data_IF_963864124289
#
_entry.id   IF_963864124289
#
_cell.length_a   1.000
_cell.length_b   1.000
_cell.length_c   1.000
_cell.angle_alpha   90.00
_cell.angle_beta   90.00
_cell.angle_gamma   90.00
#
_symmetry.space_group_name_H-M   'P 1'
#
loop_
_entity.id
_entity.type
_entity.pdbx_description
1 polymer ?
#
# COMPACT_ATOMS: atom_id res chain seq x y z
N UNK A 1 -41.97 27.25 30.67
CA UNK A 1 -40.89 27.22 31.27
C UNK A 1 -39.90 25.86 30.38
N UNK A 2 -39.24 26.41 29.80
CA UNK A 2 -38.41 25.10 28.65
C UNK A 2 -37.35 24.66 29.20
N UNK A 3 -37.16 24.03 30.02
CA UNK A 3 -35.84 23.53 30.85
C UNK A 3 -34.81 23.55 29.55
N UNK A 4 -34.08 24.30 29.45
CA UNK A 4 -32.87 24.64 28.48
C UNK A 4 -31.43 23.08 28.78
N UNK A 5 -31.92 22.35 27.79
CA UNK A 5 -30.51 21.22 27.53
C UNK A 5 -29.42 22.21 28.54
N UNK A 6 -28.79 20.94 29.49
CA UNK A 6 -27.58 21.27 30.35
C UNK A 6 -26.31 20.94 28.79
N UNK A 7 -25.81 22.07 28.45
CA UNK A 7 -24.57 22.15 27.66
C UNK A 7 -23.23 20.89 28.21
N UNK A 8 -23.31 20.23 29.41
CA UNK A 8 -22.40 19.35 29.49
C UNK A 8 -21.46 18.46 28.24
N UNK A 9 -21.83 18.18 27.27
CA UNK A 9 -21.12 17.56 26.42
C UNK A 9 -20.83 18.66 24.80
N UNK A 10 -20.03 19.43 25.28
CA UNK A 10 -19.90 20.38 24.02
C UNK A 10 -18.64 19.15 23.54
N UNK A 11 -18.76 18.65 22.65
CA UNK A 11 -18.14 17.12 21.32
C UNK A 11 -17.30 18.33 20.42
N UNK A 12 -15.82 18.31 21.02
CA UNK A 12 -14.48 19.37 20.77
C UNK A 12 -14.11 18.53 19.71
N UNK A 13 -13.78 18.88 18.37
CA UNK A 13 -13.87 18.81 17.14
C UNK A 13 -13.02 17.46 17.39
N UNK A 14 -11.57 16.69 17.76
CA UNK A 14 -11.10 15.57 17.58
C UNK A 14 -11.96 14.40 18.03
N UNK A 15 -12.99 14.60 19.38
CA UNK A 15 -13.82 13.91 19.89
C UNK A 15 -15.11 13.22 18.75
N UNK A 16 -15.49 14.32 17.99
CA UNK A 16 -15.97 14.51 16.61
C UNK A 16 -15.10 13.49 15.54
N UNK A 17 -14.29 13.62 15.35
CA UNK A 17 -13.43 13.17 14.55
C UNK A 17 -13.11 11.53 14.99
N UNK A 18 -12.65 11.48 15.81
CA UNK A 18 -12.99 10.07 16.56
C UNK A 18 -14.08 9.04 16.56
N UNK A 19 -15.11 9.48 16.71
CA UNK A 19 -16.63 9.51 16.40
C UNK A 19 -16.36 8.62 14.86
N UNK A 20 -16.45 9.47 14.20
CA UNK A 20 -16.79 9.72 12.41
C UNK A 20 -15.55 8.47 12.16
N UNK A 21 -14.27 8.62 12.87
CA UNK A 21 -13.68 7.08 12.41
C UNK A 21 -14.60 5.82 12.63
N UNK A 22 -14.26 5.63 14.24
CA UNK A 22 -15.45 4.51 14.72
C UNK A 22 -16.67 4.16 13.68
N UNK A 23 -17.16 5.19 13.25
CA UNK A 23 -18.49 4.96 12.48
C UNK A 23 -17.91 4.45 10.41
N UNK A 24 -16.99 5.09 10.26
CA UNK A 24 -16.49 4.37 9.14
C UNK A 24 -15.96 2.75 9.38
N UNK A 25 -15.65 2.97 10.34
CA UNK A 25 -14.88 1.51 10.52
C UNK A 25 -15.93 0.51 11.00
N UNK A 26 -16.78 0.83 11.61
CA UNK A 26 -17.75 -0.08 12.30
C UNK A 26 -19.01 -0.28 10.10
N UNK A 27 -19.13 0.75 9.52
CA UNK A 27 -20.06 0.32 8.27
C UNK A 27 -19.33 -0.39 7.54
N UNK A 28 -17.88 -0.18 7.26
CA UNK A 28 -16.63 -1.01 6.37
C UNK A 28 -16.57 -2.47 6.69
N UNK A 29 -16.12 -2.49 8.04
CA UNK A 29 -16.37 -4.28 8.71
C UNK A 29 -18.30 -4.53 8.07
N UNK A 30 -19.00 -4.00 8.62
CA UNK A 30 -20.51 -4.68 8.42
C UNK A 30 -20.39 -5.00 7.39
N UNK A 31 -20.11 -3.97 6.11
CA UNK A 31 -20.46 -4.70 4.88
C UNK A 31 -19.33 -6.09 4.41
N UNK A 32 -18.18 -5.92 4.42
CA UNK A 32 -17.33 -6.73 4.20
C UNK A 32 -17.51 -8.27 4.79
N UNK A 33 -17.96 -7.86 6.19
CA UNK A 33 -18.35 -9.46 7.28
C UNK A 33 -19.78 -9.67 6.36
N UNK A 34 -20.87 -8.71 6.08
CA UNK A 34 -22.08 -9.49 5.30
C UNK A 34 -21.73 -10.08 3.72
N UNK A 35 -20.57 -9.13 3.47
CA UNK A 35 -20.36 -9.60 2.29
C UNK A 35 -19.63 -11.34 2.02
N UNK A 36 -18.45 -11.39 2.77
CA UNK A 36 -17.69 -12.69 3.18
C UNK A 36 -18.63 -13.63 3.85
N UNK A 37 -19.73 -13.26 4.41
CA UNK A 37 -20.83 -14.49 4.72
C UNK A 37 -21.78 -14.88 3.76
N UNK A 38 -22.00 -14.17 3.17
CA UNK A 38 -22.61 -14.17 1.27
C UNK A 38 -22.17 -15.34 0.41
N UNK A 39 -20.92 -15.42 0.62
CA UNK A 39 -19.66 -16.14 -0.07
C UNK A 39 -19.26 -17.30 0.99
N UNK A 40 -20.03 -17.78 2.21
CA UNK A 40 -19.64 -18.64 2.85
C UNK A 40 -19.89 -20.49 1.95
N UNK A 41 -19.42 -21.05 2.15
CA UNK A 41 -18.99 -23.01 1.53
C UNK A 41 -19.37 -23.81 3.27
N UNK A 42 -20.11 -24.51 3.02
CA UNK A 42 -20.24 -25.32 4.88
C UNK A 42 -20.12 -24.21 5.58
N UNK A 43 -20.95 -23.56 5.77
CA UNK A 43 -20.94 -22.72 6.66
C UNK A 43 -19.68 -22.06 7.19
N UNK A 44 -18.71 -22.12 6.54
CA UNK A 44 -17.20 -21.24 6.70
C UNK A 44 -17.65 -20.08 5.82
N UNK A 45 -16.93 -18.63 6.50
CA UNK A 45 -16.73 -18.04 5.43
C UNK A 45 -14.96 -18.02 5.00
N UNK A 46 -15.43 -17.65 3.47
CA UNK A 46 -13.78 -17.84 3.15
C UNK A 46 -13.10 -16.52 2.80
N UNK A 47 -12.03 -16.75 2.12
CA UNK A 47 -10.90 -16.02 2.05
C UNK A 47 -12.01 -15.01 1.30
N UNK A 48 -11.84 -13.62 1.93
CA UNK A 48 -12.41 -12.24 0.96
C UNK A 48 -11.30 -10.85 0.70
N UNK A 49 -11.14 -10.77 -0.64
CA UNK A 49 -10.75 -9.65 -1.06
C UNK A 49 -11.60 -8.67 -1.49
N UNK A 50 -11.35 -7.49 -1.38
CA UNK A 50 -11.88 -6.12 -0.87
C UNK A 50 -11.79 -5.10 -1.70
N UNK A 51 -12.30 -4.73 -2.85
CA UNK A 51 -11.88 -3.41 -3.24
C UNK A 51 -12.37 -2.12 -2.62
N UNK A 52 -11.70 -1.23 -1.93
CA UNK A 52 -12.85 -0.07 -1.29
C UNK A 52 -11.80 1.34 -1.71
N UNK A 53 -13.04 1.99 -2.33
CA UNK A 53 -12.48 3.54 -2.67
C UNK A 53 -13.02 4.49 -1.76
N UNK A 54 -12.07 4.67 -1.32
CA UNK A 54 -12.33 6.10 0.07
C UNK A 54 -11.65 7.46 -0.28
N UNK A 55 -11.96 8.16 0.42
CA UNK A 55 -11.51 9.78 0.14
C UNK A 55 -9.74 9.66 0.97
N UNK A 56 -9.38 9.73 0.63
CA UNK A 56 -7.84 10.29 1.54
C UNK A 56 -8.26 10.78 2.87
N UNK A 57 -9.07 12.17 2.46
CA UNK A 57 -9.18 12.74 3.45
C UNK A 57 -10.27 12.26 4.80
N UNK A 58 -10.54 11.23 4.44
CA UNK A 58 -11.84 10.07 5.70
C UNK A 58 -10.95 9.63 7.02
N UNK A 59 -9.32 9.56 6.28
CA UNK A 59 -8.35 8.48 7.04
C UNK A 59 -8.81 7.01 7.15
N UNK A 60 -9.89 6.73 6.37
CA UNK A 60 -9.94 5.49 6.03
C UNK A 60 -8.67 4.25 5.37
N UNK A 61 -7.80 5.33 4.76
CA UNK A 61 -6.55 4.56 3.98
C UNK A 61 -5.78 3.97 5.08
N UNK A 62 -5.44 5.32 6.59
CA UNK A 62 -4.51 4.95 7.39
C UNK A 62 -5.25 3.50 8.36
N UNK A 63 -6.38 3.69 8.70
CA UNK A 63 -7.17 2.40 9.39
C UNK A 63 -7.15 1.12 8.78
N UNK A 64 -6.94 1.55 7.43
CA UNK A 64 -7.06 -0.26 6.38
C UNK A 64 -5.56 -0.59 6.39
N UNK A 65 -4.22 0.32 6.38
CA UNK A 65 -2.75 0.04 6.62
C UNK A 65 -2.41 -0.19 7.67
N UNK A 66 -2.57 -0.36 8.53
CA UNK A 66 -2.61 -0.76 10.43
C UNK A 66 -1.98 0.45 10.79
N UNK A 67 -1.96 1.77 10.26
CA UNK A 67 -1.55 2.96 10.70
C UNK A 67 -2.49 3.62 11.80
N UNK A 68 -2.40 4.28 12.91
CA UNK A 68 -3.59 5.09 13.50
C UNK A 68 -4.13 3.83 15.03
N UNK A 69 -5.22 4.35 15.63
CA UNK A 69 -5.76 3.80 16.69
C UNK A 69 -6.73 2.77 16.16
N UNK A 70 -7.18 2.73 15.03
CA UNK A 70 -8.40 1.98 14.40
C UNK A 70 -7.93 1.15 13.44
N UNK A 71 -8.04 -0.36 13.95
CA UNK A 71 -7.50 -1.60 12.54
C UNK A 71 -9.07 -2.07 12.57
N UNK A 72 -9.45 -2.32 11.19
CA UNK A 72 -10.52 -2.61 11.18
C UNK A 72 -10.33 -4.26 10.69
N UNK A 73 -9.65 -4.36 10.14
CA UNK A 73 -8.93 -5.83 9.39
C UNK A 73 -7.68 -6.45 10.44
N UNK A 74 -7.25 -7.18 11.08
CA UNK A 74 -6.51 -7.19 11.35
C UNK A 74 -5.45 -8.02 10.91
N UNK A 75 -3.92 -8.16 10.44
CA UNK A 75 -3.16 -9.02 10.03
C UNK A 75 -4.15 -9.11 8.37
N UNK A 76 -4.92 -7.83 8.12
CA UNK A 76 -5.41 -8.24 6.29
C UNK A 76 -3.54 -7.57 5.81
N UNK A 77 -3.95 -7.68 4.28
CA UNK A 77 -2.60 -7.50 3.28
C UNK A 77 -3.95 -5.93 2.89
N UNK A 78 -3.63 -4.68 3.15
CA UNK A 78 -3.90 -3.31 2.13
C UNK A 78 -2.84 -2.96 1.20
N UNK A 79 -3.30 -2.58 -0.06
CA UNK A 79 -2.82 -2.43 -1.40
C UNK A 79 -3.32 -1.46 -2.06
N UNK A 80 -2.76 -0.63 -2.59
CA UNK A 80 -3.28 0.78 -3.30
C UNK A 80 -3.52 -0.08 -4.62
N UNK A 81 -4.91 -0.04 -5.46
CA UNK A 81 -5.38 -0.46 -6.92
C UNK A 81 -4.76 0.26 -7.41
N UNK A 82 -4.05 0.28 -8.46
CA UNK A 82 -3.74 0.91 -9.57
C UNK A 82 -4.14 0.08 -10.99
N UNK A 83 -5.20 0.35 -11.38
CA UNK A 83 -6.31 -0.20 -12.25
C UNK A 83 -5.06 -0.43 -14.01
N UNK A 84 -4.27 0.50 -14.03
CA UNK A 84 -3.56 0.52 -15.59
C UNK A 84 -2.28 -0.29 -15.33
N UNK A 85 -2.16 -1.03 -16.52
CA UNK A 85 -0.84 -1.55 -17.00
C UNK A 85 -0.16 -0.28 -17.94
N UNK A 86 0.20 1.12 -17.25
CA UNK A 86 0.77 1.98 -18.08
C UNK A 86 2.11 1.47 -18.28
N UNK A 87 2.49 1.10 -19.66
CA UNK A 87 3.86 0.84 -20.02
C UNK A 87 4.80 2.17 -19.76
N UNK A 88 5.58 1.71 -18.42
CA UNK A 88 6.16 2.57 -17.90
C UNK A 88 7.45 3.40 -19.10
N UNK A 89 7.37 4.39 -19.07
CA UNK A 89 8.15 5.37 -20.19
C UNK A 89 9.37 6.20 -19.13
N UNK A 90 10.32 6.48 -20.00
CA UNK A 90 11.62 7.62 -19.87
C UNK A 90 12.18 6.69 -18.56
N UNK A 91 12.75 7.00 -18.05
CA UNK A 91 13.76 6.88 -16.69
C UNK A 91 13.12 5.30 -15.64
N UNK A 92 11.87 5.38 -14.92
CA UNK A 92 11.54 4.58 -14.25
C UNK A 92 11.02 3.38 -15.31
N UNK A 93 10.78 3.25 -16.74
CA UNK A 93 10.67 2.43 -17.65
C UNK A 93 11.91 1.80 -18.03
N UNK A 94 12.47 2.29 -17.93
CA UNK A 94 14.35 1.67 -18.50
C UNK A 94 14.73 1.40 -17.09
N UNK A 95 14.56 1.68 -15.68
CA UNK A 95 14.85 0.67 -14.81
C UNK A 95 14.32 -0.63 -14.57
N UNK A 96 12.70 -0.39 -14.36
CA UNK A 96 12.01 -1.76 -14.78
C UNK A 96 12.67 -2.80 -15.69
N UNK A 97 12.67 -2.31 -16.38
CA UNK A 97 13.70 -3.24 -18.04
C UNK A 97 14.63 -3.94 -17.23
N UNK A 98 15.36 -2.68 -16.85
CA UNK A 98 16.88 -3.38 -16.75
C UNK A 98 17.02 -4.30 -15.29
N UNK A 99 16.27 -3.91 -14.29
CA UNK A 99 16.24 -4.86 -13.39
C UNK A 99 15.58 -6.66 -13.29
N UNK A 100 14.33 -6.30 -14.34
CA UNK A 100 13.99 -7.52 -14.70
C UNK A 100 14.68 -8.48 -15.72
N UNK A 101 15.54 -7.69 -16.51
CA UNK A 101 16.36 -8.57 -17.62
C UNK A 101 17.70 -9.20 -17.03
N UNK A 102 18.08 -8.17 -15.79
CA UNK A 102 19.12 -8.54 -14.87
C UNK A 102 18.42 -9.88 -14.29
N UNK A 103 17.28 -10.25 -13.35
CA UNK A 103 17.01 -11.58 -13.02
C UNK A 103 16.61 -12.46 -14.06
N UNK A 104 16.13 -12.45 -15.44
CA UNK A 104 16.17 -13.37 -16.10
C UNK A 104 17.27 -14.32 -17.06
N UNK A 105 18.24 -13.00 -17.15
CA UNK A 105 19.90 -13.13 -17.31
C UNK A 105 20.75 -13.91 -16.22
N UNK A 106 20.27 -13.98 -15.13
CA UNK A 106 21.17 -14.49 -14.12
C UNK A 106 19.91 -15.28 -13.13
N UNK A 107 19.05 -16.44 -13.31
CA UNK A 107 18.41 -17.69 -13.39
C UNK A 107 19.44 -18.66 -12.44
N UNK A 108 19.54 -18.37 -11.29
CA UNK A 108 20.21 -19.52 -10.01
C UNK A 108 21.24 -19.22 -9.57
N UNK A 109 21.54 -17.62 -9.94
CA UNK A 109 22.97 -17.22 -8.95
C UNK A 109 22.66 -15.73 -8.13
N UNK A 110 21.53 -14.89 -8.87
CA UNK A 110 20.93 -13.66 -8.21
C UNK A 110 19.76 -13.69 -7.82
N UNK A 111 19.21 -13.88 -6.28
CA UNK A 111 18.99 -13.88 -5.40
C UNK A 111 18.51 -12.27 -5.41
N UNK A 112 19.37 -11.21 -5.32
CA UNK A 112 19.62 -10.16 -4.82
C UNK A 112 20.27 -9.07 -6.01
N UNK A 113 19.58 -8.07 -6.68
CA UNK A 113 20.66 -6.69 -7.01
C UNK A 113 20.45 -5.49 -6.48
N UNK A 114 22.00 -5.38 -6.44
CA UNK A 114 21.85 -3.88 -5.20
C UNK A 114 21.56 -2.61 -6.38
N UNK A 115 20.84 -1.86 -5.57
CA UNK A 115 20.60 -0.67 -6.60
C UNK A 115 21.46 0.38 -6.97
N UNK A 116 22.54 0.22 -5.95
CA UNK A 116 23.90 0.95 -6.89
C UNK A 116 24.25 0.65 -8.20
N UNK A 117 24.14 -0.52 -8.38
CA UNK A 117 24.65 -0.94 -9.97
C UNK A 117 23.32 -0.76 -11.00
N UNK A 118 22.25 -0.77 -10.69
CA UNK A 118 21.18 -0.25 -11.70
C UNK A 118 21.32 1.44 -11.70
N UNK A 119 21.40 2.35 -10.86
CA UNK A 119 22.07 3.20 -10.61
C UNK A 119 22.93 3.76 -11.28
N UNK A 120 24.13 3.21 -11.22
CA UNK A 120 25.37 3.06 -12.24
C UNK A 120 25.24 2.52 -13.93
N UNK A 121 24.75 1.82 -13.91
CA UNK A 121 24.17 1.48 -15.76
C UNK A 121 23.32 2.54 -16.08
N UNK A 122 22.50 3.19 -15.39
CA UNK A 122 21.67 4.05 -16.02
C UNK A 122 21.83 5.60 -15.96
N UNK A 123 23.65 5.35 -15.25
CA UNK A 123 23.96 7.15 -14.91
C UNK A 123 23.22 7.77 -14.01
N UNK A 124 22.98 7.49 -13.36
CA UNK A 124 21.79 8.45 -12.43
C UNK A 124 22.59 8.66 -11.38
N UNK A 125 22.60 10.24 -10.78
CA UNK A 125 23.01 10.44 -9.32
C UNK A 125 22.32 9.55 -8.12
N UNK A 126 22.38 9.61 -6.97
CA UNK A 126 21.42 9.25 -5.64
C UNK A 126 20.11 9.87 -5.73
N UNK A 127 20.44 11.14 -5.91
CA UNK A 127 18.98 12.11 -6.10
C UNK A 127 17.88 11.97 -7.35
N UNK A 128 18.51 11.89 -8.74
CA UNK A 128 17.75 11.63 -9.72
C UNK A 128 17.20 10.58 -9.50
N UNK A 129 17.80 9.20 -9.09
CA UNK A 129 17.67 8.18 -8.86
C UNK A 129 16.06 8.36 -8.05
N UNK A 130 16.24 8.69 -6.47
CA UNK A 130 15.04 8.61 -5.58
C UNK A 130 13.89 9.89 -6.32
N UNK A 131 14.12 10.63 -6.73
CA UNK A 131 13.25 11.57 -7.38
C UNK A 131 12.24 10.70 -8.78
N UNK A 132 13.07 10.25 -9.48
CA UNK A 132 12.49 10.08 -10.34
C UNK A 132 11.93 8.51 -10.74
N UNK A 133 12.58 7.99 -9.96
CA UNK A 133 12.54 5.52 -9.88
C UNK A 133 12.01 5.60 -8.44
N UNK A 134 12.53 5.79 -7.52
CA UNK A 134 12.13 5.02 -6.16
C UNK A 134 10.71 5.46 -5.65
N UNK A 135 10.93 7.21 -6.04
CA UNK A 135 9.27 7.95 -5.28
C UNK A 135 8.08 7.82 -6.69
N UNK A 136 8.38 7.01 -8.09
CA UNK A 136 7.24 7.23 -8.98
C UNK A 136 6.22 5.95 -8.53
N UNK A 137 4.77 7.12 -8.49
CA UNK A 137 3.89 5.89 -7.69
C UNK A 137 3.82 4.51 -8.32
N UNK A 138 4.12 4.44 -9.84
CA UNK A 138 3.91 3.06 -10.88
C UNK A 138 5.24 1.91 -10.28
N UNK A 139 6.35 2.46 -10.21
CA UNK A 139 7.28 1.71 -9.96
C UNK A 139 7.38 0.31 -8.81
N UNK A 140 7.02 0.65 -7.73
CA UNK A 140 6.84 -1.01 -6.76
C UNK A 140 6.02 -1.69 -7.56
N UNK A 141 4.51 -1.36 -8.14
CA UNK A 141 3.73 -1.77 -8.86
C UNK A 141 4.08 -2.91 -9.84
N UNK A 142 5.09 -1.90 -10.41
CA UNK A 142 5.43 -2.79 -12.16
C UNK A 142 6.51 -3.57 -11.86
N UNK A 143 7.60 -3.40 -10.41
CA UNK A 143 8.48 -4.87 -10.17
C UNK A 143 7.68 -5.66 -9.63
N UNK A 144 6.55 -5.70 -8.70
CA UNK A 144 5.60 -6.58 -8.33
C UNK A 144 5.02 -7.55 -9.22
N UNK A 145 4.39 -7.17 -10.44
CA UNK A 145 3.99 -7.87 -11.00
C UNK A 145 4.82 -8.85 -11.74
N UNK A 146 6.10 -8.65 -11.80
CA UNK A 146 6.88 -9.56 -12.47
C UNK A 146 7.76 -10.46 -11.25
N UNK A 147 7.46 -10.32 -9.99
CA UNK A 147 7.54 -10.73 -8.87
C UNK A 147 8.69 -10.52 -8.42
N UNK A 148 9.36 -8.95 -8.18
CA UNK A 148 10.31 -8.27 -8.19
C UNK A 148 9.72 -7.36 -6.90
N UNK A 149 10.50 -7.37 -5.69
CA UNK A 149 10.34 -6.41 -4.67
C UNK A 149 11.77 -5.24 -4.43
N UNK A 150 11.60 -4.13 -4.15
CA UNK A 150 12.42 -3.17 -3.26
C UNK A 150 12.76 -3.16 -1.73
N UNK A 151 13.78 -3.83 -1.62
CA UNK A 151 14.14 -4.50 -0.41
C UNK A 151 14.76 -3.10 0.68
N UNK A 152 14.45 -1.77 1.13
CA UNK A 152 14.98 -0.74 2.00
C UNK A 152 15.35 -1.26 3.10
N UNK A 153 16.84 -0.82 3.01
CA UNK A 153 17.53 -1.31 4.56
C UNK A 153 18.68 -0.11 4.72
N UNK A 154 18.06 -0.25 6.20
CA UNK A 154 18.93 0.92 7.09
C UNK A 154 20.50 0.50 7.31
N UNK A 155 21.56 1.26 6.82
CA UNK A 155 22.50 1.47 7.04
C UNK A 155 23.39 0.89 5.66
N UNK A 156 24.87 0.37 6.15
CA UNK A 156 25.67 0.88 5.14
C UNK A 156 25.57 -0.66 3.67
N UNK A 157 24.15 -0.86 3.61
CA UNK A 157 23.91 -1.82 2.64
C UNK A 157 23.34 -1.70 1.68
N UNK A 158 22.28 -0.18 1.72
CA UNK A 158 21.77 0.28 0.54
C UNK A 158 20.38 -0.40 0.51
N UNK A 159 19.54 0.26 -0.68
CA UNK A 159 18.12 -0.44 -1.56
C UNK A 159 18.83 -1.59 -2.14
N UNK A 160 18.21 -2.48 -2.14
CA UNK A 160 18.49 -3.84 -3.11
C UNK A 160 17.32 -4.49 -3.30
N UNK A 161 17.27 -4.97 -4.78
CA UNK A 161 16.10 -5.73 -5.52
C UNK A 161 16.10 -7.29 -5.18
N UNK A 162 15.08 -7.67 -4.76
CA UNK A 162 14.98 -9.13 -4.61
C UNK A 162 13.50 -10.12 -5.52
N UNK A 163 13.77 -10.98 -5.67
CA UNK A 163 12.94 -11.50 -6.47
C UNK A 163 12.15 -12.56 -5.63
N UNK A 164 11.01 -12.44 -5.55
CA UNK A 164 9.93 -13.06 -4.41
C UNK A 164 9.99 -14.81 -4.93
#
# INVERSE_FOLDING_TARGET
MSSGIQSQEQLDRAKLASIKHGEHADVILQALCRGAVRKSVDGVCGKCDAYIIADPQTGIPTMLEHKGDIDIFPGSKAVDWSPVERELSGRVGEAVTLIIQWFDENLGFGKKLPAPLVMAQLRMTPQDWHNDVVNHRDFEGALAAEGVRLVRKRGRGGNQFQRM
#
